data_IF_197176511146
#
_entry.id   IF_197176511146
#
_cell.length_a   1.000
_cell.length_b   1.000
_cell.length_c   1.000
_cell.angle_alpha   90.00
_cell.angle_beta   90.00
_cell.angle_gamma   90.00
#
_symmetry.space_group_name_H-M   'P 1'
#
loop_
_entity.id
_entity.type
_entity.pdbx_description
1 polymer ?
#
# COMPACT_ATOMS: atom_id res chain seq x y z
N UNK A 1 27.73 10.18 -3.59
CA UNK A 1 27.21 9.70 -2.12
C UNK A 1 27.02 10.78 -1.51
N UNK A 2 27.91 12.05 -1.36
CA UNK A 2 26.89 13.23 -0.78
C UNK A 2 25.31 14.00 -1.26
N UNK A 3 25.38 13.71 -2.76
CA UNK A 3 24.21 14.56 -3.74
C UNK A 3 23.10 13.42 -3.49
N UNK A 4 23.92 11.80 -3.12
CA UNK A 4 22.28 11.25 -2.72
C UNK A 4 21.56 11.53 -1.62
N UNK A 5 22.55 11.47 -0.55
CA UNK A 5 22.17 11.66 0.95
C UNK A 5 20.96 12.97 1.10
N UNK A 6 21.06 14.11 0.42
CA UNK A 6 21.12 15.43 0.08
C UNK A 6 19.42 15.26 -0.60
N UNK A 7 19.55 14.47 -1.20
CA UNK A 7 18.32 14.05 -2.09
C UNK A 7 17.48 13.31 -1.03
N UNK A 8 18.01 12.74 -0.79
CA UNK A 8 16.92 11.60 0.09
C UNK A 8 16.29 12.51 1.74
N UNK A 9 17.23 13.76 2.17
CA UNK A 9 17.01 13.86 2.95
C UNK A 9 16.06 15.23 2.81
N UNK A 10 16.03 15.68 1.61
CA UNK A 10 14.74 16.50 0.89
C UNK A 10 13.52 15.82 0.29
N UNK A 11 13.48 14.59 0.02
CA UNK A 11 12.32 13.97 -0.20
C UNK A 11 11.95 13.35 0.84
N UNK A 12 12.57 13.18 2.21
CA UNK A 12 11.77 12.98 3.91
C UNK A 12 11.46 14.36 4.34
N UNK A 13 12.03 15.44 3.93
CA UNK A 13 11.27 16.60 4.35
C UNK A 13 10.25 17.17 3.83
N UNK A 14 10.05 16.78 2.92
CA UNK A 14 8.96 16.93 1.56
C UNK A 14 7.62 16.25 2.06
N UNK A 15 7.81 14.67 2.27
CA UNK A 15 7.12 13.49 3.09
C UNK A 15 6.12 14.35 4.49
N UNK A 16 7.26 14.93 5.61
CA UNK A 16 7.01 15.34 6.60
C UNK A 16 6.13 16.55 6.45
N UNK A 17 6.16 17.70 5.54
CA UNK A 17 5.32 18.38 5.17
C UNK A 17 4.14 18.07 4.85
N UNK A 18 3.75 17.03 3.72
CA UNK A 18 2.78 16.67 3.39
C UNK A 18 1.99 16.07 4.59
N UNK A 19 2.36 15.10 5.45
CA UNK A 19 1.88 14.51 6.39
C UNK A 19 1.16 15.68 7.30
N UNK A 20 1.89 16.81 8.01
CA UNK A 20 1.80 17.62 9.09
C UNK A 20 0.78 18.49 8.11
N UNK A 21 0.45 19.13 6.76
CA UNK A 21 0.06 19.31 6.20
C UNK A 21 -1.83 18.74 6.36
N UNK A 22 -1.85 17.98 5.90
CA UNK A 22 -2.79 16.32 6.14
C UNK A 22 -3.29 16.98 7.60
N UNK A 23 -2.61 16.39 8.29
CA UNK A 23 -2.77 16.53 9.95
C UNK A 23 -3.54 17.71 10.63
N UNK A 24 -3.42 19.01 9.87
CA UNK A 24 -3.20 19.95 10.79
C UNK A 24 -4.65 20.24 9.87
N UNK A 25 -4.65 20.08 8.75
CA UNK A 25 -5.90 20.71 7.87
C UNK A 25 -7.45 18.99 8.08
N UNK A 26 -6.77 18.08 8.71
CA UNK A 26 -7.93 17.20 9.01
C UNK A 26 -8.30 17.21 10.54
N UNK A 27 -7.78 17.28 11.30
CA UNK A 27 -7.65 17.58 12.91
C UNK A 27 -7.91 18.95 13.44
N UNK A 28 -7.34 19.66 12.98
CA UNK A 28 -7.14 21.18 13.40
C UNK A 28 -6.62 21.32 14.47
N UNK A 29 -5.13 20.91 15.25
CA UNK A 29 -5.25 20.74 16.42
C UNK A 29 -4.48 22.09 16.98
N UNK A 30 -5.18 22.13 18.44
CA UNK A 30 -4.48 23.89 18.89
C UNK A 30 -2.93 23.64 19.14
N UNK A 31 -3.03 22.29 19.96
CA UNK A 31 -1.17 21.89 20.03
C UNK A 31 -0.61 20.97 19.85
N UNK A 32 0.45 20.79 19.15
CA UNK A 32 1.00 19.08 18.95
C UNK A 32 1.99 19.14 20.05
N UNK A 33 2.29 18.16 19.92
CA UNK A 33 3.79 17.22 20.65
C UNK A 33 4.11 16.41 19.40
N UNK A 34 5.51 16.23 19.07
CA UNK A 34 6.00 15.60 18.34
C UNK A 34 7.17 14.26 18.55
N UNK A 35 6.47 13.21 18.57
CA UNK A 35 7.73 12.23 19.54
C UNK A 35 8.54 12.13 18.04
N UNK A 36 9.73 12.23 17.45
CA UNK A 36 10.61 11.55 16.83
C UNK A 36 12.01 11.88 16.51
N UNK A 37 12.94 11.28 15.91
CA UNK A 37 14.39 11.24 16.12
C UNK A 37 15.00 12.24 14.95
N UNK A 38 14.24 12.37 13.86
CA UNK A 38 14.34 13.49 13.17
C UNK A 38 14.49 15.40 13.03
N UNK A 39 13.46 15.58 13.95
CA UNK A 39 12.99 16.43 13.88
C UNK A 39 12.59 17.88 12.56
N UNK A 40 12.49 16.57 11.86
CA UNK A 40 11.43 17.03 10.45
C UNK A 40 10.27 17.56 10.62
N UNK A 41 9.42 17.04 10.82
CA UNK A 41 7.69 16.55 11.09
C UNK A 41 7.59 17.95 12.25
N UNK A 42 8.28 17.85 13.92
CA UNK A 42 8.75 19.51 14.28
C UNK A 42 9.06 20.20 13.86
N UNK A 43 10.04 20.27 12.70
CA UNK A 43 9.62 21.82 11.73
C UNK A 43 8.69 22.04 10.68
N UNK A 44 8.16 20.79 10.53
CA UNK A 44 7.03 21.06 9.42
C UNK A 44 5.71 21.83 10.37
N UNK A 45 5.89 21.28 11.31
CA UNK A 45 4.39 21.92 12.64
C UNK A 45 4.56 23.37 12.67
N UNK A 46 5.64 23.94 12.65
CA UNK A 46 6.14 25.39 13.45
C UNK A 46 5.77 25.84 12.11
N UNK A 47 6.52 25.67 10.79
CA UNK A 47 6.15 26.28 9.36
C UNK A 47 4.74 26.82 9.35
N UNK A 48 3.46 25.65 10.12
CA UNK A 48 1.97 26.24 9.70
C UNK A 48 1.62 26.76 10.68
N UNK A 49 2.07 26.93 12.01
CA UNK A 49 1.77 28.22 12.61
C UNK A 49 1.12 27.01 14.32
N UNK A 50 1.47 25.65 13.53
CA UNK A 50 0.66 25.35 14.62
C UNK A 50 1.51 25.19 15.77
N UNK A 51 1.11 25.23 17.28
CA UNK A 51 1.84 25.28 18.89
C UNK A 51 2.22 24.33 19.02
N UNK A 52 3.93 24.05 18.57
CA UNK A 52 4.43 22.71 18.92
C UNK A 52 4.92 23.01 20.44
N UNK A 53 4.37 22.04 21.52
CA UNK A 53 4.66 21.88 22.95
C UNK A 53 5.02 20.52 23.71
N UNK A 54 6.06 20.79 24.48
CA UNK A 54 6.51 19.92 25.30
C UNK A 54 5.72 18.62 26.47
N UNK A 55 4.50 19.64 26.85
CA UNK A 55 3.55 18.55 27.88
C UNK A 55 2.11 19.11 27.71
N UNK A 56 1.26 17.82 27.85
CA UNK A 56 -0.12 18.40 27.44
C UNK A 56 -0.76 18.80 26.14
N UNK A 57 -0.42 18.11 24.90
CA UNK A 57 -0.67 18.05 23.77
C UNK A 57 -1.98 18.42 23.41
N UNK A 58 -2.59 18.71 22.75
CA UNK A 58 -4.31 18.24 22.02
C UNK A 58 -3.95 17.62 21.35
N UNK A 59 -2.72 17.22 20.91
CA UNK A 59 -2.36 16.02 19.45
C UNK A 59 -1.05 15.67 20.11
N UNK A 60 -0.73 14.63 20.20
CA UNK A 60 0.61 13.90 19.85
C UNK A 60 0.91 13.07 19.01
N UNK A 61 1.95 13.10 18.18
CA UNK A 61 2.00 12.36 16.74
C UNK A 61 3.51 11.68 16.90
N UNK A 62 3.63 10.17 16.81
CA UNK A 62 4.55 9.55 17.31
C UNK A 62 4.97 9.26 15.58
N UNK A 63 6.29 9.38 15.58
CA UNK A 63 6.52 9.01 14.26
C UNK A 63 7.83 7.91 14.22
N UNK A 64 7.95 6.92 13.53
CA UNK A 64 8.67 5.52 13.43
C UNK A 64 9.25 5.30 14.94
N UNK A 65 8.78 4.69 15.25
CA UNK A 65 8.59 4.19 17.19
C UNK A 65 9.33 3.14 17.16
N UNK A 66 10.88 4.01 17.05
CA UNK A 66 11.81 2.49 17.23
C UNK A 66 11.91 2.33 18.92
N UNK A 67 11.19 2.94 19.92
CA UNK A 67 10.69 2.84 21.38
C UNK A 67 10.04 1.31 21.72
N UNK A 68 10.74 0.50 22.54
CA UNK A 68 9.97 -0.76 23.01
C UNK A 68 8.80 -0.03 23.94
N UNK A 69 8.57 1.22 24.40
CA UNK A 69 7.47 1.30 25.25
C UNK A 69 7.29 3.29 25.00
N UNK A 70 5.63 3.24 24.96
CA UNK A 70 5.35 4.73 25.07
C UNK A 70 5.23 5.22 26.25
N UNK A 71 5.65 6.48 26.72
CA UNK A 71 5.38 7.53 27.94
C UNK A 71 4.02 7.20 27.84
N UNK A 72 3.73 7.43 29.30
CA UNK A 72 2.04 7.91 29.89
C UNK A 72 1.54 9.37 28.69
N UNK A 73 1.06 9.02 27.91
CA UNK A 73 0.07 10.00 26.76
C UNK A 73 -0.83 10.73 27.67
N UNK A 74 -0.52 12.08 27.73
CA UNK A 74 -1.42 12.84 27.92
C UNK A 74 -2.36 13.76 27.20
N UNK A 75 -1.96 13.64 25.86
CA UNK A 75 -2.87 13.86 24.71
C UNK A 75 -4.15 13.29 24.56
N UNK A 76 -4.95 14.30 24.38
CA UNK A 76 -6.59 13.41 23.41
C UNK A 76 -6.50 12.50 22.36
N UNK A 77 -5.51 12.99 21.40
CA UNK A 77 -5.34 12.52 20.00
C UNK A 77 -4.25 12.12 20.38
N UNK A 78 -3.38 10.62 19.11
CA UNK A 78 -2.54 10.37 18.91
C UNK A 78 -2.46 9.85 17.51
N UNK A 79 -1.50 10.18 16.94
CA UNK A 79 -1.54 10.21 15.04
C UNK A 79 -0.15 9.26 15.42
N UNK A 80 -0.16 7.87 14.87
CA UNK A 80 1.12 7.11 14.96
C UNK A 80 1.29 7.30 13.39
N UNK A 81 2.73 7.36 12.95
CA UNK A 81 3.23 6.88 11.66
C UNK A 81 4.35 6.43 11.70
N UNK A 82 4.54 5.11 11.06
CA UNK A 82 5.08 3.56 11.06
C UNK A 82 5.48 3.42 9.96
N UNK A 83 7.00 3.84 9.81
CA UNK A 83 7.64 2.63 8.57
C UNK A 83 6.88 1.14 8.47
N UNK A 84 6.75 0.20 9.32
CA UNK A 84 6.07 -0.99 9.53
C UNK A 84 4.85 -1.72 10.31
N UNK A 85 4.54 -2.29 9.65
CA UNK A 85 3.13 -3.03 10.28
C UNK A 85 3.53 -3.11 11.66
N UNK A 86 4.58 -3.95 11.92
CA UNK A 86 4.53 -4.64 13.52
C UNK A 86 4.74 -3.97 14.30
N UNK A 87 5.49 -2.47 14.11
CA UNK A 87 5.89 -1.08 15.02
C UNK A 87 4.47 -0.75 15.49
N UNK A 88 3.49 -0.43 14.34
CA UNK A 88 2.39 0.63 14.61
C UNK A 88 1.16 -0.66 15.32
N UNK A 89 1.23 -1.94 15.36
CA UNK A 89 0.45 -3.25 16.40
C UNK A 89 0.94 -3.02 17.70
N UNK A 90 2.07 -2.74 18.05
CA UNK A 90 2.78 -2.92 18.87
C UNK A 90 2.37 -1.46 19.78
N UNK A 91 2.53 -0.13 19.09
CA UNK A 91 2.18 0.78 19.29
C UNK A 91 1.07 0.93 20.23
N UNK A 92 0.21 0.29 19.25
CA UNK A 92 -1.62 0.60 18.89
C UNK A 92 -2.13 -0.50 20.48
N UNK A 93 -1.52 -1.36 20.91
CA UNK A 93 -1.63 -2.49 21.77
C UNK A 93 -1.42 -1.55 23.17
N UNK A 94 -0.45 -0.68 23.70
CA UNK A 94 0.52 -0.22 24.10
C UNK A 94 -0.70 1.33 24.72
N UNK A 95 -1.37 2.01 23.54
CA UNK A 95 -2.18 3.47 23.31
C UNK A 95 -3.74 2.61 23.79
N UNK A 96 -3.87 1.40 23.39
CA UNK A 96 -5.41 1.26 24.25
C UNK A 96 -5.06 0.71 25.46
N UNK A 97 -4.27 -0.13 25.88
CA UNK A 97 -4.04 -0.09 28.12
C UNK A 97 -3.86 1.28 28.37
N UNK A 98 -4.02 2.26 27.62
CA UNK A 98 -3.55 3.95 28.30
C UNK A 98 -5.10 4.18 27.88
N UNK A 99 -6.22 3.73 27.66
CA UNK A 99 -7.54 4.10 27.50
C UNK A 99 -7.67 4.50 25.83
N UNK A 100 -6.95 4.65 25.21
CA UNK A 100 -7.08 5.01 22.91
C UNK A 100 -7.42 3.86 22.87
N UNK A 101 -8.85 4.34 21.53
CA UNK A 101 -9.22 3.65 20.39
C UNK A 101 -8.90 3.99 19.10
N UNK A 102 -8.79 2.78 18.56
CA UNK A 102 -8.38 3.87 16.61
C UNK A 102 -9.13 4.09 16.32
N UNK A 103 -9.33 5.17 15.55
CA UNK A 103 -10.06 6.03 14.45
C UNK A 103 -10.58 5.56 13.27
N UNK A 104 -11.24 4.59 13.14
CA UNK A 104 -11.02 3.91 11.16
C UNK A 104 -11.75 4.69 10.13
N UNK A 105 -12.63 6.02 10.60
CA UNK A 105 -12.81 7.07 9.96
C UNK A 105 -11.66 7.78 9.40
N UNK A 106 -10.32 7.63 9.64
CA UNK A 106 -9.37 8.12 9.31
C UNK A 106 -8.27 7.01 7.97
N UNK A 107 -8.74 7.34 6.97
CA UNK A 107 -7.74 6.39 5.93
C UNK A 107 -6.39 6.47 5.86
N UNK A 108 -5.66 5.72 5.52
CA UNK A 108 -4.49 5.93 5.25
C UNK A 108 -4.36 5.68 3.61
N UNK A 109 -3.88 6.75 3.28
CA UNK A 109 -3.46 7.23 2.48
C UNK A 109 -2.05 7.09 1.23
N UNK A 110 -0.89 6.41 2.24
CA UNK A 110 0.60 6.64 1.85
C UNK A 110 0.64 5.17 1.10
N UNK A 111 1.55 5.03 0.31
CA UNK A 111 2.01 3.42 -0.09
C UNK A 111 3.05 3.48 0.66
N UNK A 112 3.64 4.59 1.51
CA UNK A 112 5.12 4.22 2.37
C UNK A 112 5.31 4.26 3.12
N UNK A 113 4.27 4.93 4.26
CA UNK A 113 4.16 4.50 5.47
C UNK A 113 2.61 4.32 6.01
N UNK A 114 2.44 3.65 7.17
CA UNK A 114 1.54 3.75 8.00
C UNK A 114 1.09 4.87 8.77
N UNK A 115 -0.67 4.95 8.53
CA UNK A 115 -0.69 6.70 9.79
C UNK A 115 -1.81 5.86 10.28
N UNK A 116 -2.06 5.61 11.52
CA UNK A 116 -3.19 5.52 12.72
C UNK A 116 -3.69 6.70 13.23
N UNK A 117 -5.09 7.18 13.26
CA UNK A 117 -5.75 7.96 14.50
C UNK A 117 -6.22 7.38 15.66
N UNK A 118 -5.54 7.71 16.85
CA UNK A 118 -6.05 6.94 17.96
C UNK A 118 -6.63 8.38 18.56
N UNK A 119 -8.25 8.32 19.58
CA UNK A 119 -9.08 8.87 20.27
C UNK A 119 -8.33 8.66 21.46
N UNK A 120 -8.86 8.83 22.50
CA UNK A 120 -8.80 8.88 24.26
C UNK A 120 -10.43 8.60 24.31
N UNK A 121 -11.03 7.84 24.49
CA UNK A 121 -11.73 7.39 25.00
C UNK A 121 -12.00 7.84 26.45
N UNK A 122 -13.00 8.69 26.98
CA UNK A 122 -14.10 9.39 27.79
C UNK A 122 -14.65 7.83 28.80
N UNK A 123 -13.90 6.99 29.39
CA UNK A 123 -14.40 5.95 29.99
C UNK A 123 -15.79 5.28 29.63
N UNK A 124 -16.27 4.77 28.02
CA UNK A 124 -17.71 4.58 27.45
C UNK A 124 -17.96 3.06 28.51
N UNK A 125 -19.13 2.83 28.80
CA UNK A 125 -19.93 1.77 28.76
C UNK A 125 -19.45 0.64 28.28
N UNK A 126 -18.65 -0.26 28.70
CA UNK A 126 -17.60 -1.44 28.35
C UNK A 126 -18.38 -2.38 27.30
N UNK A 127 -20.00 -2.55 27.38
CA UNK A 127 -20.78 -2.92 26.47
C UNK A 127 -20.92 -2.53 24.84
N UNK A 128 -20.72 -1.45 24.91
CA UNK A 128 -21.13 -0.52 23.60
C UNK A 128 -19.78 -1.18 23.07
N UNK A 129 -18.20 -0.97 23.52
CA UNK A 129 -17.44 -1.24 22.73
C UNK A 129 -16.98 -2.53 22.17
N UNK A 130 -17.75 -3.71 23.29
CA UNK A 130 -17.55 -4.91 22.59
C UNK A 130 -18.21 -5.34 21.42
N UNK A 131 -19.75 -4.74 21.36
CA UNK A 131 -20.49 -4.83 20.54
C UNK A 131 -19.58 -4.52 19.09
N UNK A 132 -19.44 -2.93 19.47
CA UNK A 132 -18.65 -2.69 18.39
C UNK A 132 -17.53 -2.65 17.29
N UNK A 133 -16.76 -3.66 18.06
CA UNK A 133 -15.71 -4.20 17.78
C UNK A 133 -16.09 -5.59 17.26
N UNK A 134 -17.04 -5.95 17.43
CA UNK A 134 -17.53 -7.49 17.58
C UNK A 134 -17.88 -7.43 15.53
N UNK A 135 -19.07 -6.36 15.41
CA UNK A 135 -19.46 -6.03 14.56
C UNK A 135 -18.36 -5.60 13.35
N UNK A 136 -16.85 -4.64 13.51
CA UNK A 136 -16.13 -4.52 12.63
C UNK A 136 -15.23 -5.80 12.40
N UNK A 137 -14.86 -6.53 13.39
CA UNK A 137 -14.31 -7.77 13.21
C UNK A 137 -14.95 -8.51 12.22
N UNK A 138 -16.30 -8.87 12.17
CA UNK A 138 -17.29 -9.70 10.74
C UNK A 138 -16.99 -9.10 9.50
N UNK A 139 -16.91 -7.58 9.64
CA UNK A 139 -16.84 -7.09 8.59
C UNK A 139 -15.89 -7.02 7.72
N UNK A 140 -14.84 -6.87 8.70
CA UNK A 140 -12.97 -7.41 8.19
C UNK A 140 -13.33 -8.93 7.79
N UNK A 141 -13.68 -10.22 8.07
CA UNK A 141 -13.82 -11.25 8.13
C UNK A 141 -14.61 -11.38 6.92
N UNK A 142 -15.38 -10.91 6.63
CA UNK A 142 -16.25 -11.08 5.79
C UNK A 142 -15.28 -10.21 4.14
N UNK A 143 -15.11 -8.92 4.84
CA UNK A 143 -13.79 -8.73 2.67
C UNK A 143 -13.08 -9.48 2.77
N UNK A 144 -12.22 -10.13 4.00
CA UNK A 144 -11.26 -11.06 4.09
C UNK A 144 -11.70 -12.20 3.21
N UNK A 145 -12.77 -12.73 3.23
CA UNK A 145 -12.99 -13.94 2.48
C UNK A 145 -13.58 -13.43 1.50
N UNK A 146 -13.91 -12.55 1.41
CA UNK A 146 -14.23 -12.02 -0.43
C UNK A 146 -13.03 -12.25 -1.04
N UNK A 147 -12.38 -11.32 -0.75
CA UNK A 147 -10.82 -11.30 -0.95
C UNK A 147 -9.98 -12.66 -1.32
N UNK A 148 -9.97 -13.29 -0.51
CA UNK A 148 -9.58 -15.02 -0.85
C UNK A 148 -10.41 -15.50 -1.75
N UNK A 149 -11.76 -15.57 -2.13
CA UNK A 149 -12.62 -15.66 -3.21
C UNK A 149 -12.00 -15.16 -4.59
N UNK A 150 -11.78 -13.63 -4.14
CA UNK A 150 -11.67 -12.87 -6.06
C UNK A 150 -10.05 -13.71 -6.29
N UNK A 151 -9.41 -13.45 -5.24
CA UNK A 151 -7.85 -14.44 -5.49
C UNK A 151 -7.72 -15.71 -6.01
N UNK A 152 -8.68 -16.32 -5.20
CA UNK A 152 -8.68 -17.72 -5.97
C UNK A 152 -9.68 -18.16 -7.42
N UNK A 153 -10.45 -17.27 -7.75
CA UNK A 153 -10.90 -16.76 -9.53
C UNK A 153 -9.87 -16.30 -10.52
N UNK A 154 -9.46 -15.28 -9.85
CA UNK A 154 -8.46 -14.87 -10.65
C UNK A 154 -6.98 -16.05 -11.19
N UNK A 155 -6.90 -16.65 -9.89
CA UNK A 155 -5.59 -17.60 -9.53
C UNK A 155 -6.09 -18.66 -11.02
N UNK A 156 -7.57 -19.23 -10.61
CA UNK A 156 -8.30 -20.02 -12.14
C UNK A 156 -7.67 -19.64 -13.17
N UNK A 157 -8.56 -18.25 -13.61
CA UNK A 157 -8.47 -17.91 -14.49
C UNK A 157 -7.06 -18.08 -15.08
N UNK A 158 -6.43 -17.31 -14.52
CA UNK A 158 -4.79 -17.44 -15.23
C UNK A 158 -4.13 -18.74 -15.31
N UNK A 159 -4.54 -19.49 -14.73
CA UNK A 159 -4.41 -21.27 -15.15
C UNK A 159 -5.45 -21.79 -16.27
N UNK A 160 -6.28 -21.34 -16.52
CA UNK A 160 -6.73 -21.52 -18.10
C UNK A 160 -5.96 -20.59 -19.00
N UNK A 161 -6.06 -19.48 -19.23
CA UNK A 161 -5.34 -18.44 -20.03
C UNK A 161 -3.82 -19.09 -20.45
N UNK A 162 -2.75 -19.70 -19.13
CA UNK A 162 -1.91 -20.31 -19.47
C UNK A 162 -2.23 -22.03 -19.99
N UNK A 163 -2.50 -22.28 -20.15
CA UNK A 163 -2.97 -23.86 -20.49
C UNK A 163 -3.66 -23.43 -21.95
N UNK A 164 -4.56 -22.37 -22.49
CA UNK A 164 -5.09 -22.33 -23.78
C UNK A 164 -3.95 -21.51 -24.26
N UNK A 165 -2.69 -20.70 -23.87
CA UNK A 165 -1.57 -20.30 -24.90
C UNK A 165 -0.45 -21.77 -25.14
N UNK A 166 -0.56 -22.33 -24.29
CA UNK A 166 0.22 -23.53 -24.27
C UNK A 166 -0.24 -24.56 -25.76
N UNK A 167 -1.63 -24.62 -25.70
CA UNK A 167 -2.36 -25.27 -26.69
C UNK A 167 -2.26 -24.00 -28.04
N UNK A 168 -2.31 -22.92 -27.91
CA UNK A 168 -2.02 -21.98 -28.81
C UNK A 168 -0.41 -22.24 -29.72
N UNK A 169 0.62 -22.40 -28.48
CA UNK A 169 2.32 -22.36 -29.23
C UNK A 169 2.33 -23.93 -29.58
N UNK A 170 1.44 -25.25 -28.83
CA UNK A 170 1.91 -26.22 -29.77
C UNK A 170 1.54 -26.23 -30.74
N UNK A 171 0.07 -25.76 -31.10
CA UNK A 171 -0.89 -25.20 -32.96
C UNK A 171 -0.24 -24.61 -33.93
N UNK A 172 0.74 -23.57 -33.03
CA UNK A 172 1.43 -22.58 -33.93
C UNK A 172 3.10 -23.43 -34.69
N UNK A 173 3.42 -24.27 -33.59
CA UNK A 173 4.17 -25.05 -33.84
C UNK A 173 4.27 -26.10 -35.11
N UNK A 174 3.16 -26.95 -34.94
CA UNK A 174 2.59 -28.27 -35.74
C UNK A 174 2.55 -27.68 -36.92
N UNK A 175 1.92 -26.54 -37.18
CA UNK A 175 2.11 -25.40 -38.47
C UNK A 175 3.15 -25.42 -39.55
N UNK A 176 4.11 -24.69 -38.37
CA UNK A 176 5.35 -24.14 -39.19
C UNK A 176 6.31 -25.50 -39.61
N UNK A 177 6.18 -26.44 -38.26
CA UNK A 177 6.36 -28.19 -38.99
C UNK A 177 5.89 -28.50 -40.14
N UNK A 178 4.33 -28.21 -40.86
CA UNK A 178 3.63 -28.54 -41.73
C UNK A 178 4.00 -27.98 -43.12
N UNK A 179 4.46 -26.36 -42.62
CA UNK A 179 4.59 -25.35 -43.27
C UNK A 179 6.10 -25.52 -44.35
N UNK A 180 6.98 -25.96 -42.93
CA UNK A 180 8.21 -26.17 -43.61
C UNK A 180 8.32 -27.44 -44.28
N UNK A 181 7.37 -28.77 -43.85
CA UNK A 181 7.55 -29.90 -44.96
C UNK A 181 6.61 -29.35 -45.92
N UNK A 182 5.97 -29.17 -46.54
CA UNK A 182 5.45 -28.09 -48.12
C UNK A 182 6.51 -27.89 -48.58
N UNK A 183 7.11 -26.54 -47.92
CA UNK A 183 8.31 -25.76 -48.65
C UNK A 183 9.31 -26.63 -49.23
N UNK A 184 10.11 -27.57 -48.33
CA UNK A 184 10.52 -28.30 -48.58
C UNK A 184 10.56 -29.67 -49.32
N UNK A 185 9.33 -29.87 -49.45
CA UNK A 185 9.02 -30.84 -50.45
C UNK A 185 9.48 -30.86 -51.70
N UNK A 186 10.14 -32.20 -52.11
CA UNK A 186 10.40 -32.16 -53.48
C UNK A 186 9.23 -31.65 -55.02
N UNK A 187 8.14 -31.92 -54.74
CA UNK A 187 7.03 -31.90 -55.37
C UNK A 187 7.16 -29.73 -55.04
N UNK A 188 7.18 -29.19 -54.05
CA UNK A 188 6.96 -27.76 -53.99
C UNK A 188 8.61 -27.11 -54.67
N UNK A 189 9.47 -28.01 -54.67
CA UNK A 189 11.09 -27.33 -55.27
C UNK A 189 11.13 -27.60 -56.70
N UNK A 190 10.42 -28.61 -57.04
CA UNK A 190 10.26 -28.89 -58.58
C UNK A 190 8.77 -27.90 -59.49
N UNK A 191 8.49 -27.80 -58.88
CA UNK A 191 6.86 -26.27 -59.33
C UNK A 191 7.94 -25.09 -59.57
N UNK A 192 8.67 -24.93 -58.84
CA UNK A 192 9.68 -23.53 -58.53
C UNK A 192 9.29 -22.25 -60.01
N UNK A 193 10.24 -23.43 -60.87
CA UNK A 193 10.09 -22.41 -62.31
C UNK A 193 8.67 -22.11 -63.07
N UNK A 194 7.54 -22.78 -62.64
CA UNK A 194 6.75 -22.92 -63.47
C UNK A 194 5.69 -21.66 -62.72
N UNK A 195 5.80 -21.87 -61.36
CA UNK A 195 5.48 -20.59 -60.35
C UNK A 195 5.59 -18.96 -60.72
N UNK A 196 6.94 -19.10 -61.56
CA UNK A 196 8.08 -17.99 -61.51
C UNK A 196 7.44 -17.65 -63.39
N UNK A 197 7.29 -18.40 -63.96
CA UNK A 197 6.84 -18.61 -64.80
C UNK A 197 5.22 -17.71 -65.21
N UNK A 198 4.27 -18.10 -64.41
CA UNK A 198 3.04 -17.71 -63.99
C UNK A 198 3.15 -16.24 -63.04
N UNK A 199 4.00 -15.97 -62.59
CA UNK A 199 4.32 -14.64 -62.08
C UNK A 199 4.54 -13.67 -62.67
N UNK A 200 5.02 -14.10 -63.53
CA UNK A 200 5.38 -12.76 -64.73
C UNK A 200 4.75 -12.61 -65.92
N UNK A 201 3.53 -13.72 -66.19
CA UNK A 201 2.45 -13.88 -67.09
C UNK A 201 1.27 -12.63 -66.55
N UNK A 202 1.26 -12.33 -65.00
CA UNK A 202 0.04 -11.41 -64.64
C UNK A 202 0.59 -10.18 -64.08
N UNK A 203 1.36 -9.74 -64.68
CA UNK A 203 1.76 -8.69 -64.29
C UNK A 203 2.02 -7.97 -65.94
#
# INVERSE_FOLDING_TARGET
MELDQEKQNQEAAERCRALAQRIVRELAPRSVQVLEDSGLLEKAFCKMNTTVVQSAPELLVVADPQWVTLPAVQAEKVVLVCGEYAGMADCAKQLAAQGFCRELAWKDHGKEQLTALFCRMDAPELPELEDGYEQQLDVLRERTLLAERTAAEQAAQLERLRSDLSLSRSHEQDLEKTLNSVVNSTFWKASWPLRYLVSKCRQ
#
